data_IF_367193347527
#
_entry.id   IF_367193347527
#
_cell.length_a   1.000
_cell.length_b   1.000
_cell.length_c   1.000
_cell.angle_alpha   90.00
_cell.angle_beta   90.00
_cell.angle_gamma   90.00
#
_symmetry.space_group_name_H-M   'P 1'
#
loop_
_entity.id
_entity.type
_entity.pdbx_description
1 polymer ?
#
# COMPACT_ATOMS: atom_id res chain seq x y z
N UNK A 1 7.96 26.59 54.64
CA UNK A 1 7.91 25.29 53.87
C UNK A 1 6.46 25.20 53.36
N UNK A 2 6.39 25.39 52.09
CA UNK A 2 4.90 24.90 51.81
C UNK A 2 5.01 24.89 50.27
N UNK A 3 5.49 23.59 49.75
CA UNK A 3 5.86 23.30 48.01
C UNK A 3 4.14 23.52 47.25
N UNK A 4 4.94 24.60 46.42
CA UNK A 4 4.23 24.27 45.20
C UNK A 4 4.35 23.28 44.34
N UNK A 5 2.47 22.74 44.01
CA UNK A 5 2.26 21.82 42.92
C UNK A 5 1.73 22.30 41.70
N UNK A 6 2.13 23.25 40.79
CA UNK A 6 1.12 23.03 39.43
C UNK A 6 1.21 22.11 38.94
N UNK A 7 0.15 21.35 38.34
CA UNK A 7 -0.34 20.82 37.70
C UNK A 7 -0.46 21.10 36.42
N UNK A 8 0.63 21.38 35.66
CA UNK A 8 0.45 21.23 34.33
C UNK A 8 0.02 20.08 33.66
N UNK A 9 -1.07 19.85 33.36
CA UNK A 9 -1.87 18.95 32.59
C UNK A 9 -1.61 19.28 31.30
N UNK A 10 -0.58 18.92 30.47
CA UNK A 10 -0.54 19.34 28.95
C UNK A 10 -1.12 18.18 28.52
N UNK A 11 -2.58 18.20 27.75
CA UNK A 11 -3.52 17.18 27.13
C UNK A 11 -2.95 17.92 25.61
N UNK A 12 -1.70 17.38 25.13
CA UNK A 12 -1.21 17.21 23.67
C UNK A 12 -2.31 15.92 23.10
N UNK A 13 -3.54 16.10 23.15
CA UNK A 13 -4.02 15.03 22.13
C UNK A 13 -3.92 15.81 21.00
N UNK A 14 -2.65 15.56 20.24
CA UNK A 14 -2.46 15.51 18.63
C UNK A 14 -3.12 14.25 18.03
N UNK A 15 -4.45 14.13 18.37
CA UNK A 15 -5.18 12.83 17.12
C UNK A 15 -4.49 13.49 16.02
N UNK A 16 -3.22 12.97 15.36
CA UNK A 16 -2.51 13.06 13.85
C UNK A 16 -2.95 11.22 13.44
N UNK A 17 -4.69 11.63 13.34
CA UNK A 17 -5.24 10.77 12.27
C UNK A 17 -5.20 11.53 10.48
N UNK A 18 -4.08 10.93 10.00
CA UNK A 18 -3.51 11.72 8.84
C UNK A 18 -3.92 10.56 8.27
N UNK A 19 -5.51 10.70 7.34
CA UNK A 19 -6.11 9.52 6.31
C UNK A 19 -5.06 9.24 5.95
N UNK A 20 -5.51 7.70 5.19
CA UNK A 20 -4.92 7.43 4.07
C UNK A 20 -5.50 7.95 2.70
N UNK A 21 -4.66 8.63 2.00
CA UNK A 21 -5.25 9.22 0.72
C UNK A 21 -5.41 8.15 -0.46
N UNK A 22 -6.61 8.18 -0.76
CA UNK A 22 -6.65 6.74 -1.63
C UNK A 22 -8.16 6.80 -2.53
N UNK A 23 -8.62 6.39 -3.46
CA UNK A 23 -9.68 6.03 -4.13
C UNK A 23 -9.49 5.14 -5.18
N UNK A 24 -10.70 4.66 -5.95
CA UNK A 24 -10.66 3.64 -6.43
C UNK A 24 -11.29 4.70 -7.82
N UNK A 25 -11.08 4.38 -8.81
CA UNK A 25 -11.26 5.64 -10.31
C UNK A 25 -12.62 4.68 -11.16
N UNK A 26 -13.62 5.53 -10.79
CA UNK A 26 -15.17 5.19 -11.68
C UNK A 26 -15.07 5.72 -13.17
N UNK A 27 -16.27 5.99 -13.71
CA UNK A 27 -16.38 5.96 -15.26
C UNK A 27 -16.72 7.69 -14.81
N UNK A 28 -15.54 8.33 -15.28
CA UNK A 28 -15.58 9.85 -14.99
C UNK A 28 -14.68 10.64 -14.19
N UNK A 29 -14.42 9.56 -13.37
CA UNK A 29 -13.42 9.97 -12.11
C UNK A 29 -11.75 9.79 -12.35
N UNK A 30 -10.95 11.08 -12.01
CA UNK A 30 -9.34 11.09 -11.96
C UNK A 30 -8.91 10.95 -13.09
N UNK A 31 -8.94 12.29 -14.16
CA UNK A 31 -8.24 12.09 -15.76
C UNK A 31 -6.78 11.78 -15.31
N UNK A 32 -6.30 10.36 -16.24
CA UNK A 32 -5.03 10.01 -15.93
C UNK A 32 -4.91 8.60 -15.31
N UNK A 33 -6.10 7.95 -14.54
CA UNK A 33 -5.98 6.83 -13.65
C UNK A 33 -6.25 6.42 -14.28
N UNK A 34 -6.73 5.10 -15.00
CA UNK A 34 -7.43 3.99 -15.71
C UNK A 34 -8.84 3.36 -14.98
N UNK A 35 -9.54 3.27 -15.69
CA UNK A 35 -10.85 3.28 -14.85
C UNK A 35 -11.31 1.81 -13.88
N UNK A 36 -9.96 0.94 -14.11
CA UNK A 36 -10.54 -0.34 -13.63
C UNK A 36 -9.22 -0.04 -12.39
N UNK A 37 -8.76 0.81 -11.66
CA UNK A 37 -8.04 1.25 -11.09
C UNK A 37 -7.68 1.80 -9.65
N UNK A 38 -7.38 1.83 -8.49
CA UNK A 38 -7.23 2.57 -7.30
C UNK A 38 -5.70 3.30 -7.30
N UNK A 39 -5.89 4.37 -6.65
CA UNK A 39 -4.67 4.63 -6.01
C UNK A 39 -4.33 5.03 -4.57
N UNK A 40 -3.50 5.25 -4.08
CA UNK A 40 -2.45 5.15 -2.93
C UNK A 40 -1.99 6.23 -2.88
N UNK A 41 -2.00 7.22 -1.32
CA UNK A 41 -0.89 7.92 -1.18
C UNK A 41 -0.23 7.68 -0.27
N UNK A 42 1.03 7.58 -0.32
CA UNK A 42 1.50 6.65 0.97
C UNK A 42 2.94 7.78 1.20
N UNK A 43 2.49 8.24 2.65
CA UNK A 43 3.39 8.95 3.58
C UNK A 43 4.62 7.99 4.17
N UNK A 44 3.96 6.77 4.16
CA UNK A 44 4.98 5.94 5.01
C UNK A 44 4.72 4.60 4.45
N UNK A 45 5.99 3.71 4.42
CA UNK A 45 5.73 2.47 3.84
C UNK A 45 7.20 1.82 3.57
N UNK A 46 7.23 0.35 4.22
CA UNK A 46 7.96 -0.41 4.16
C UNK A 46 8.69 -0.65 2.53
N UNK A 47 9.92 -1.31 2.75
CA UNK A 47 9.85 -1.76 1.10
C UNK A 47 10.93 -3.25 1.41
N UNK A 48 11.07 -4.54 0.70
CA UNK A 48 11.59 -5.61 0.22
C UNK A 48 11.91 -6.02 -0.47
N UNK A 49 12.54 -6.71 -1.14
CA UNK A 49 12.47 -8.00 -2.26
C UNK A 49 12.72 -9.75 -1.21
N UNK A 50 11.87 -10.45 -2.49
CA UNK A 50 11.45 -11.66 -1.85
C UNK A 50 12.94 -12.10 -2.54
N UNK A 51 13.60 -13.32 -1.43
CA UNK A 51 14.85 -13.75 -2.36
C UNK A 51 14.69 -14.76 -3.28
N UNK A 52 13.35 -15.64 -3.10
CA UNK A 52 13.33 -16.98 -3.92
C UNK A 52 13.57 -16.75 -5.10
N UNK A 53 12.71 -15.26 -5.92
CA UNK A 53 12.25 -14.92 -6.98
C UNK A 53 12.05 -13.86 -7.27
N UNK A 54 12.84 -13.21 -6.79
CA UNK A 54 13.22 -11.73 -6.76
C UNK A 54 12.13 -10.46 -6.65
N UNK A 55 10.85 -10.69 -6.52
CA UNK A 55 9.80 -9.78 -5.85
C UNK A 55 10.21 -8.77 -5.18
N UNK A 56 9.78 -7.42 -5.71
CA UNK A 56 9.73 -6.56 -5.06
C UNK A 56 8.19 -6.19 -4.68
N UNK A 57 8.35 -5.89 -3.47
CA UNK A 57 6.96 -4.96 -2.57
C UNK A 57 6.88 -3.85 -1.58
N UNK A 58 6.07 -3.36 -1.53
CA UNK A 58 6.19 -2.17 -0.83
C UNK A 58 4.66 -2.35 0.27
N UNK A 59 5.22 -2.93 1.59
CA UNK A 59 4.11 -2.94 2.38
C UNK A 59 3.47 -1.56 3.41
N UNK A 60 2.11 -1.51 2.92
CA UNK A 60 1.35 -0.41 3.83
C UNK A 60 0.94 -0.72 4.91
N UNK A 61 0.64 0.09 5.64
CA UNK A 61 0.07 0.27 6.94
C UNK A 61 -2.20 0.24 6.93
N UNK A 62 -2.27 -0.18 5.60
CA UNK A 62 -3.80 0.10 5.51
C UNK A 62 -3.91 -1.57 5.64
N UNK A 63 -5.06 -1.76 6.24
CA UNK A 63 -6.02 -2.95 6.21
C UNK A 63 -7.54 -2.52 5.21
N UNK A 64 -7.98 -3.79 4.38
CA UNK A 64 -8.85 -3.88 3.37
C UNK A 64 -9.65 -5.03 3.73
N UNK A 65 -10.93 -4.94 3.45
CA UNK A 65 -12.33 -5.66 3.48
C UNK A 65 -12.37 -6.23 2.10
N UNK A 66 -12.34 -7.92 1.86
CA UNK A 66 -12.31 -8.85 0.81
C UNK A 66 -13.42 -10.32 1.25
N UNK A 67 -14.24 -10.28 0.68
CA UNK A 67 -15.13 -11.73 1.15
C UNK A 67 -15.27 -11.67 2.77
N UNK A 68 -15.64 -10.65 3.16
CA UNK A 68 -15.74 -10.42 4.83
C UNK A 68 -14.40 -11.08 5.82
N UNK A 69 -13.40 -10.40 5.07
CA UNK A 69 -11.85 -10.46 5.97
C UNK A 69 -11.26 -9.85 5.78
N UNK A 70 -10.21 -9.37 6.61
CA UNK A 70 -9.58 -8.40 6.66
C UNK A 70 -8.09 -8.67 6.30
N UNK A 71 -7.88 -7.85 4.75
CA UNK A 71 -5.89 -8.16 4.58
C UNK A 71 -5.42 -6.67 4.98
N UNK A 72 -4.13 -7.12 5.23
CA UNK A 72 -3.08 -5.85 5.14
C UNK A 72 -2.88 -6.15 3.54
N UNK A 73 -3.03 -4.65 3.20
CA UNK A 73 -2.24 -4.12 1.70
C UNK A 73 -1.05 -4.74 1.85
N UNK A 74 -1.00 -4.55 0.34
CA UNK A 74 1.00 -5.00 0.10
C UNK A 74 0.85 -5.05 -1.56
N UNK A 75 1.42 -4.32 -1.66
CA UNK A 75 2.15 -3.78 -3.73
C UNK A 75 2.97 -4.60 -4.00
N UNK A 76 3.09 -5.24 -5.23
CA UNK A 76 3.91 -6.07 -5.30
C UNK A 76 4.50 -5.40 -6.91
N UNK A 77 5.42 -5.72 -7.89
CA UNK A 77 6.09 -6.03 -9.09
C UNK A 77 7.18 -7.13 -9.16
N UNK A 78 7.16 -8.36 -9.51
CA UNK A 78 7.75 -9.23 -10.25
C UNK A 78 8.68 -8.61 -11.26
N UNK A 79 9.66 -9.53 -10.56
CA UNK A 79 11.13 -9.18 -11.31
C UNK A 79 11.34 -9.69 -13.02
N UNK A 80 10.12 -10.14 -14.17
CA UNK A 80 9.33 -10.55 -14.88
C UNK A 80 9.02 -9.07 -15.71
N UNK A 81 8.35 -8.56 -14.86
CA UNK A 81 7.91 -7.24 -15.24
C UNK A 81 8.80 -6.31 -15.61
N UNK A 82 8.33 -5.76 -16.75
CA UNK A 82 9.12 -4.44 -18.08
C UNK A 82 9.28 -3.21 -16.94
N UNK A 83 8.26 -3.14 -16.25
CA UNK A 83 8.66 -1.55 -15.31
C UNK A 83 9.21 -2.10 -13.73
N UNK A 84 9.64 -3.17 -13.28
CA UNK A 84 10.32 -3.51 -12.30
C UNK A 84 11.44 -3.22 -11.90
N UNK A 85 12.78 -2.81 -12.40
CA UNK A 85 14.02 -1.56 -12.18
C UNK A 85 13.34 -0.28 -11.91
N UNK A 86 12.39 0.68 -12.36
CA UNK A 86 11.58 1.62 -12.86
C UNK A 86 11.01 1.82 -11.28
N UNK A 87 10.24 0.82 -10.95
CA UNK A 87 9.26 0.84 -10.02
C UNK A 87 9.86 0.47 -8.85
N UNK A 88 11.11 -0.42 -8.62
CA UNK A 88 11.95 -0.51 -7.87
C UNK A 88 12.95 0.63 -7.33
N UNK A 89 13.47 1.37 -8.20
CA UNK A 89 14.04 3.13 -8.18
C UNK A 89 13.36 4.11 -7.54
N UNK A 90 12.20 3.88 -8.29
CA UNK A 90 11.18 5.64 -7.60
C UNK A 90 11.01 5.13 -6.28
N UNK A 91 10.23 3.46 -5.60
CA UNK A 91 10.08 3.42 -4.37
C UNK A 91 11.03 3.58 -3.19
N UNK A 92 12.45 3.30 -3.83
CA UNK A 92 13.36 3.61 -3.25
C UNK A 92 14.07 5.15 -2.94
N UNK A 93 13.73 5.94 -4.34
CA UNK A 93 13.82 7.20 -4.05
C UNK A 93 13.01 7.84 -3.28
N UNK A 94 11.29 7.64 -3.11
CA UNK A 94 10.97 8.35 -2.76
C UNK A 94 11.23 7.83 -0.88
N UNK A 95 11.28 6.96 -0.98
CA UNK A 95 11.58 6.38 0.62
C UNK A 95 12.73 7.08 1.35
N UNK A 96 13.93 7.28 0.36
CA UNK A 96 15.38 7.75 1.03
C UNK A 96 15.42 9.34 0.80
N UNK A 97 13.97 9.87 0.25
CA UNK A 97 13.87 11.40 0.13
C UNK A 97 12.64 11.59 0.96
N UNK A 98 11.62 10.35 1.66
CA UNK A 98 11.10 10.54 2.64
C UNK A 98 9.71 11.84 1.86
N UNK A 99 9.51 11.49 0.51
CA UNK A 99 8.66 11.55 -0.30
C UNK A 99 7.56 11.09 -0.09
N UNK A 100 6.21 11.19 -0.27
CA UNK A 100 5.37 10.95 -0.87
C UNK A 100 5.58 10.16 -1.79
N UNK A 101 4.55 8.83 -1.99
CA UNK A 101 4.31 7.97 -3.21
C UNK A 101 2.76 7.83 -3.56
N UNK A 102 2.61 7.57 -4.69
CA UNK A 102 1.16 7.33 -4.89
C UNK A 102 1.49 6.54 -6.15
N UNK A 103 0.43 5.46 -5.53
CA UNK A 103 0.56 3.65 -6.42
C UNK A 103 -0.43 3.71 -6.87
N UNK A 104 -0.63 3.59 -8.15
CA UNK A 104 -1.60 2.86 -8.96
C UNK A 104 -1.84 1.15 -8.75
N UNK A 105 -3.02 0.58 -8.82
CA UNK A 105 -2.60 -0.89 -8.70
C UNK A 105 -4.51 -1.32 -9.23
N UNK A 106 -4.59 -2.17 -9.89
CA UNK A 106 -6.36 -2.88 -10.16
C UNK A 106 -6.73 -2.70 -8.64
N UNK A 107 -8.31 -2.75 -9.18
CA UNK A 107 -9.35 -2.26 -8.28
C UNK A 107 -9.92 -3.97 -7.69
N UNK A 108 -9.44 -4.38 -7.14
CA UNK A 108 -9.79 -5.51 -6.24
C UNK A 108 -11.01 -6.06 -6.32
N UNK A 109 -12.04 -4.59 -5.63
CA UNK A 109 -13.50 -4.99 -5.71
C UNK A 109 -13.75 -5.26 -6.61
N UNK A 110 -13.51 -4.99 -8.22
CA UNK A 110 -13.81 -5.13 -9.47
C UNK A 110 -13.46 -5.83 -10.31
N UNK A 111 -12.13 -6.42 -10.09
CA UNK A 111 -11.34 -6.95 -10.93
C UNK A 111 -11.07 -9.02 -10.09
N UNK A 112 -10.58 -9.91 -10.64
CA UNK A 112 -10.92 -10.80 -10.48
C UNK A 112 -9.61 -11.12 -9.50
N UNK A 113 -9.90 -11.27 -8.03
CA UNK A 113 -9.10 -11.54 -6.67
C UNK A 113 -8.92 -13.36 -7.08
N UNK A 114 -7.30 -13.45 -7.12
CA UNK A 114 -6.86 -15.14 -7.12
C UNK A 114 -6.17 -15.11 -5.78
N UNK A 115 -6.09 -16.24 -5.55
CA UNK A 115 -5.35 -17.29 -4.15
C UNK A 115 -3.85 -17.02 -4.65
N UNK A 116 -3.00 -16.43 -3.92
CA UNK A 116 -1.70 -16.50 -4.02
C UNK A 116 -0.99 -17.74 -3.90
N UNK A 117 -1.46 -18.59 -4.67
CA UNK A 117 -0.82 -19.52 -5.33
C UNK A 117 0.96 -19.34 -6.49
N UNK A 118 0.03 -18.26 -7.22
CA UNK A 118 1.59 -17.83 -7.99
C UNK A 118 0.57 -16.00 -8.34
N UNK A 119 1.76 -15.21 -7.62
CA UNK A 119 1.39 -13.50 -8.36
C UNK A 119 1.46 -13.52 -9.49
N UNK A 120 1.26 -12.26 -10.26
CA UNK A 120 0.94 -11.59 -11.59
C UNK A 120 0.70 -10.49 -11.64
N UNK A 121 1.81 -9.63 -12.91
CA UNK A 121 1.45 -8.52 -12.72
C UNK A 121 0.12 -7.50 -13.52
N UNK A 122 -1.37 -8.35 -13.08
CA UNK A 122 -2.25 -8.03 -13.95
C UNK A 122 -3.94 -7.78 -12.17
N UNK A 123 -3.68 -9.35 -11.59
CA UNK A 123 -4.71 -9.26 -11.32
C UNK A 123 -3.71 -9.62 -9.46
N UNK A 124 -4.88 -8.45 -8.48
CA UNK A 124 -4.85 -8.66 -6.96
C UNK A 124 -4.92 -10.57 -6.56
N UNK A 125 -4.13 -10.73 -5.40
CA UNK A 125 -4.32 -11.92 -5.12
C UNK A 125 -4.30 -11.68 -3.19
N UNK A 126 -5.07 -13.14 -2.65
CA UNK A 126 -4.72 -12.73 -1.58
C UNK A 126 -4.43 -14.39 -0.93
N UNK A 127 -3.25 -14.23 0.12
CA UNK A 127 -2.87 -15.01 1.13
C UNK A 127 -3.37 -15.35 2.60
N UNK A 128 -2.82 -16.24 2.98
CA UNK A 128 -3.15 -16.40 4.27
C UNK A 128 -1.52 -16.76 5.38
N UNK A 129 -1.86 -16.59 6.26
CA UNK A 129 -0.54 -16.91 7.41
C UNK A 129 -0.81 -18.72 7.49
N UNK A 130 0.07 -18.71 8.28
CA UNK A 130 0.12 -20.69 8.49
C UNK A 130 -0.73 -20.93 9.38
N UNK A 131 -1.67 -20.51 9.70
CA UNK A 131 -2.56 -20.23 10.89
C UNK A 131 -3.75 -20.46 9.88
N UNK A 132 -3.87 -20.17 8.36
CA UNK A 132 -4.88 -20.23 7.45
C UNK A 132 -5.58 -18.77 7.73
N UNK A 133 -5.17 -18.38 8.72
CA UNK A 133 -6.38 -16.61 8.61
C UNK A 133 -5.59 -15.98 7.72
N UNK A 134 -6.63 -14.90 7.28
CA UNK A 134 -6.54 -13.66 5.96
C UNK A 134 -4.99 -13.11 6.73
N UNK A 135 -3.98 -13.10 5.42
CA UNK A 135 -2.86 -12.33 5.99
C UNK A 135 -2.51 -11.19 4.67
N UNK A 136 -2.91 -11.04 3.72
CA UNK A 136 -2.55 -10.03 2.39
C UNK A 136 -3.15 -10.08 1.59
N UNK A 137 -3.43 -8.72 0.76
CA UNK A 137 -4.01 -8.90 -0.50
C UNK A 137 -2.80 -7.88 -1.26
N UNK A 138 -2.17 -8.55 -1.91
CA UNK A 138 -1.10 -8.88 -2.98
C UNK A 138 -2.31 -7.95 -3.99
N UNK A 139 -1.35 -7.02 -4.65
CA UNK A 139 -1.72 -5.85 -5.73
C UNK A 139 -0.49 -5.72 -6.46
N UNK A 140 -0.27 -6.15 -7.96
CA UNK A 140 0.40 -5.26 -8.51
C UNK A 140 0.59 -3.89 -8.74
N UNK A 141 1.69 -3.55 -8.95
CA UNK A 141 1.72 -2.00 -9.41
C UNK A 141 1.35 -1.66 -10.60
N UNK A 142 1.13 -0.90 -11.51
CA UNK A 142 0.85 -0.41 -12.41
C UNK A 142 1.18 0.69 -12.83
N UNK A 143 1.48 1.86 -12.17
CA UNK A 143 2.14 2.94 -11.83
C UNK A 143 2.73 3.31 -10.79
N UNK A 144 3.52 3.77 -10.48
CA UNK A 144 4.54 4.71 -8.90
C UNK A 144 4.92 6.23 -9.79
N UNK A 145 4.02 7.08 -8.66
CA UNK A 145 5.36 8.56 -8.81
C UNK A 145 5.30 8.90 -7.55
N UNK A 146 6.59 9.83 -7.71
CA UNK A 146 6.72 10.33 -6.25
C UNK A 146 6.11 11.81 -6.77
N UNK A 147 5.51 12.19 -5.12
CA UNK A 147 4.90 13.81 -4.97
C UNK A 147 5.60 14.26 -4.32
N UNK A 148 5.89 15.47 -4.55
CA UNK A 148 6.73 16.89 -4.18
C UNK A 148 5.71 17.23 -3.20
#
# INVERSE_FOLDING_TARGET
MGKIRLILAFLFSVAVFSHAEGGCSGPGQNPGIPTQSCYEILSSFYMGIQSADGMFFIDTDKDVQYNNKTYKLRFFVTATSSSYNQIQALAQTGYATRSRIEVIYPNYAETTVTNATALNNTNCSTNTDNAGNAAYMYCPIQALSILE
#
